data_IF_300554739688
#
_entry.id   IF_300554739688
#
_cell.length_a   1.000
_cell.length_b   1.000
_cell.length_c   1.000
_cell.angle_alpha   90.00
_cell.angle_beta   90.00
_cell.angle_gamma   90.00
#
_symmetry.space_group_name_H-M   'P 1'
#
loop_
_entity.id
_entity.type
_entity.pdbx_description
1 polymer ?
#
# COMPACT_ATOMS: atom_id res chain seq x y z
N UNK A 1 -46.41 27.43 52.87
CA UNK A 1 -45.36 27.13 51.47
C UNK A 1 -44.28 26.65 51.89
N UNK A 2 -44.14 25.22 51.31
CA UNK A 2 -43.03 24.88 51.33
C UNK A 2 -42.81 23.67 50.27
N UNK A 3 -43.49 23.82 49.34
CA UNK A 3 -43.72 22.42 48.23
C UNK A 3 -42.62 23.20 47.11
N UNK A 4 -42.54 23.92 46.93
CA UNK A 4 -41.40 24.67 45.87
C UNK A 4 -39.86 23.85 46.35
N UNK A 5 -39.44 23.98 46.82
CA UNK A 5 -38.23 23.66 47.07
C UNK A 5 -37.73 22.03 46.71
N UNK A 6 -38.52 21.37 47.20
CA UNK A 6 -38.39 19.54 47.01
C UNK A 6 -38.30 19.69 45.24
N UNK A 7 -39.65 20.01 44.70
CA UNK A 7 -39.43 20.15 43.31
C UNK A 7 -38.01 20.35 42.56
N UNK A 8 -37.48 21.51 43.01
CA UNK A 8 -36.45 21.99 42.36
C UNK A 8 -35.45 21.07 42.61
N UNK A 9 -34.90 20.61 44.22
CA UNK A 9 -34.06 19.76 43.88
C UNK A 9 -34.03 18.66 43.47
N UNK A 10 -35.32 18.19 42.94
CA UNK A 10 -35.22 16.20 42.18
C UNK A 10 -35.06 16.57 41.05
N UNK A 11 -35.63 17.70 40.22
CA UNK A 11 -35.42 18.37 38.69
C UNK A 11 -33.53 18.51 38.44
N UNK A 12 -33.16 19.47 39.37
CA UNK A 12 -31.52 19.09 39.83
C UNK A 12 -31.03 17.83 39.41
N UNK A 13 -31.22 17.50 40.50
CA UNK A 13 -30.77 15.42 40.80
C UNK A 13 -30.80 15.23 39.54
N UNK A 14 -32.02 15.21 38.81
CA UNK A 14 -32.50 14.38 37.33
C UNK A 14 -31.44 14.92 36.41
N UNK A 15 -31.76 16.27 36.00
CA UNK A 15 -30.19 17.27 35.26
C UNK A 15 -28.93 16.62 35.44
N UNK A 16 -28.92 16.84 36.79
CA UNK A 16 -26.98 16.06 36.93
C UNK A 16 -26.70 14.67 36.40
N UNK A 17 -27.77 13.99 36.60
CA UNK A 17 -27.49 12.12 36.24
C UNK A 17 -27.73 12.05 34.56
N UNK A 18 -28.72 12.57 33.89
CA UNK A 18 -28.72 13.20 32.40
C UNK A 18 -27.18 13.90 31.98
N UNK A 19 -26.83 14.80 32.33
CA UNK A 19 -25.46 15.23 32.10
C UNK A 19 -24.08 14.38 32.25
N UNK A 20 -24.47 13.70 33.23
CA UNK A 20 -22.74 12.29 33.73
C UNK A 20 -23.28 11.56 32.79
N UNK A 21 -24.50 10.79 32.34
CA UNK A 21 -24.46 9.73 31.82
C UNK A 21 -24.18 10.65 30.26
N UNK A 22 -24.54 11.60 29.11
CA UNK A 22 -24.14 12.41 28.02
C UNK A 22 -22.49 12.44 28.33
N UNK A 23 -22.00 13.00 29.50
CA UNK A 23 -20.54 13.88 29.35
C UNK A 23 -19.70 12.02 29.48
N UNK A 24 -20.23 10.95 29.84
CA UNK A 24 -19.77 9.55 29.76
C UNK A 24 -20.21 8.97 28.39
N UNK A 25 -21.02 9.01 27.46
CA UNK A 25 -21.39 8.92 26.50
C UNK A 25 -20.63 10.34 25.19
N UNK A 26 -20.24 11.11 25.62
CA UNK A 26 -19.29 11.73 25.26
C UNK A 26 -17.67 11.85 25.29
N UNK A 27 -17.18 11.57 26.60
CA UNK A 27 -15.88 10.75 26.85
C UNK A 27 -16.08 9.34 26.10
N UNK A 28 -17.10 8.33 26.14
CA UNK A 28 -16.73 7.54 25.25
C UNK A 28 -16.72 7.21 23.54
N UNK A 29 -17.39 8.41 23.26
CA UNK A 29 -17.34 8.44 22.13
C UNK A 29 -15.86 9.61 21.22
N UNK A 30 -15.59 10.64 22.75
CA UNK A 30 -14.55 11.12 22.50
C UNK A 30 -13.04 10.09 22.66
N UNK A 31 -13.02 9.25 23.15
CA UNK A 31 -11.96 8.26 23.03
C UNK A 31 -11.85 7.01 22.01
N UNK A 32 -13.46 6.99 21.61
CA UNK A 32 -13.25 5.91 20.28
C UNK A 32 -12.96 6.63 19.45
N UNK A 33 -12.96 7.83 19.24
CA UNK A 33 -12.77 8.83 17.57
C UNK A 33 -11.48 9.62 18.14
N UNK A 34 -10.52 9.63 19.53
CA UNK A 34 -9.25 9.90 18.97
C UNK A 34 -8.23 9.69 18.06
N UNK A 35 -7.42 11.10 17.37
CA UNK A 35 -6.93 10.67 16.50
C UNK A 35 -6.02 9.62 16.09
N UNK A 36 -5.27 9.01 17.35
CA UNK A 36 -3.89 8.00 17.03
C UNK A 36 -4.16 7.18 18.05
N UNK A 37 -5.38 6.53 18.66
CA UNK A 37 -5.62 5.47 19.40
C UNK A 37 -6.45 5.08 19.13
N UNK A 38 -6.80 4.08 17.82
CA UNK A 38 -8.15 3.30 17.67
C UNK A 38 -7.45 1.58 18.83
N UNK A 39 -6.32 1.82 19.57
CA UNK A 39 -6.20 0.77 20.73
C UNK A 39 -5.62 -0.30 20.21
N UNK A 40 -5.51 -0.14 18.50
CA UNK A 40 -4.58 -1.21 17.94
C UNK A 40 -2.72 -0.76 18.31
N UNK A 41 -1.69 -1.73 18.09
CA UNK A 41 -0.49 -1.36 18.07
C UNK A 41 0.47 -2.43 17.70
N UNK A 42 1.61 -2.61 17.50
CA UNK A 42 3.10 -3.75 17.22
C UNK A 42 3.94 -3.27 17.58
N UNK A 43 5.14 -4.05 17.98
CA UNK A 43 6.71 -3.92 17.93
C UNK A 43 6.99 -5.21 18.04
N UNK A 44 8.53 -4.84 17.08
CA UNK A 44 9.02 -6.16 17.09
C UNK A 44 10.42 -6.23 17.50
N UNK A 45 11.11 -7.05 17.66
CA UNK A 45 12.58 -6.68 18.27
C UNK A 45 13.43 -8.10 18.00
N UNK A 46 14.55 -7.42 17.21
CA UNK A 46 15.83 -8.53 16.93
C UNK A 46 15.73 -9.43 18.80
N UNK A 47 15.95 -11.13 18.26
CA UNK A 47 16.01 -11.66 19.69
C UNK A 47 16.92 -12.40 19.25
N UNK A 48 18.32 -12.71 18.48
CA UNK A 48 19.17 -13.24 18.07
C UNK A 48 18.53 -14.30 16.79
N UNK A 49 17.95 -15.91 17.25
CA UNK A 49 17.89 -16.57 15.88
C UNK A 49 15.92 -16.11 15.55
N UNK A 50 15.84 -15.43 16.29
CA UNK A 50 14.25 -15.12 16.30
C UNK A 50 13.78 -13.66 16.19
N UNK A 51 12.52 -13.63 15.72
CA UNK A 51 12.53 -11.88 15.76
C UNK A 51 10.97 -12.03 17.21
N UNK A 52 10.95 -11.60 17.99
CA UNK A 52 10.08 -11.21 18.98
C UNK A 52 9.15 -10.01 18.62
N UNK A 53 7.64 -10.35 18.46
CA UNK A 53 6.34 -9.95 18.74
C UNK A 53 5.69 -9.40 19.47
N UNK A 54 5.07 -8.37 19.58
CA UNK A 54 3.85 -7.97 20.40
C UNK A 54 2.80 -7.33 19.25
N UNK A 55 1.44 -7.63 19.50
CA UNK A 55 0.65 -7.16 18.82
C UNK A 55 -0.42 -6.94 20.71
N UNK A 56 -1.25 -5.06 20.39
CA UNK A 56 -2.18 -4.60 21.00
C UNK A 56 -3.51 -4.34 19.94
N UNK A 57 -4.65 -4.89 20.91
CA UNK A 57 -5.77 -5.01 20.18
C UNK A 57 -6.65 -4.40 21.05
N UNK A 58 -7.79 -3.70 20.77
CA UNK A 58 -8.55 -3.14 21.37
C UNK A 58 -9.83 -4.34 21.02
N UNK A 59 -10.35 -4.79 22.06
CA UNK A 59 -11.77 -6.01 22.10
C UNK A 59 -10.87 -7.30 21.64
N UNK A 60 -11.32 -7.76 20.84
CA UNK A 60 -11.15 -9.45 20.22
C UNK A 60 -10.79 -9.46 19.03
N UNK A 61 -9.43 -9.08 18.17
CA UNK A 61 -8.91 -9.06 16.76
C UNK A 61 -8.14 -10.33 16.26
N UNK A 62 -9.05 -11.05 15.28
CA UNK A 62 -7.84 -11.54 14.47
C UNK A 62 -6.45 -11.10 14.01
N UNK A 63 -5.28 -11.55 14.08
CA UNK A 63 -3.60 -11.06 13.69
C UNK A 63 -2.98 -11.96 12.94
N UNK A 64 -2.25 -11.17 12.04
CA UNK A 64 -1.07 -12.26 11.39
C UNK A 64 0.19 -11.43 11.82
N UNK A 65 1.40 -11.83 12.06
CA UNK A 65 3.08 -11.59 12.00
C UNK A 65 3.70 -12.32 11.14
N UNK A 66 4.63 -11.57 10.09
CA UNK A 66 5.05 -12.24 9.11
C UNK A 66 6.01 -11.57 8.94
N UNK A 67 7.29 -12.53 9.25
CA UNK A 67 8.71 -12.28 9.11
C UNK A 67 9.25 -12.00 7.45
N UNK A 68 9.82 -11.23 7.07
CA UNK A 68 10.51 -11.07 5.74
C UNK A 68 11.04 -11.01 5.32
N UNK A 69 12.23 -11.42 5.21
CA UNK A 69 13.35 -11.02 4.17
C UNK A 69 13.21 -10.27 2.95
N UNK A 70 14.07 -9.35 2.92
CA UNK A 70 14.09 -7.72 1.98
C UNK A 70 15.31 -7.87 1.43
N UNK A 71 16.48 -9.01 1.90
CA UNK A 71 17.72 -9.32 1.24
C UNK A 71 18.46 -8.00 1.53
N UNK A 72 19.28 -6.93 0.56
CA UNK A 72 19.53 -5.18 0.40
C UNK A 72 18.65 -4.41 0.00
N UNK A 73 17.30 -4.48 -0.08
CA UNK A 73 16.81 -3.89 -0.60
C UNK A 73 15.82 -2.76 0.50
N UNK A 74 16.05 -1.62 0.64
CA UNK A 74 15.65 -0.16 1.35
C UNK A 74 14.01 -0.45 1.42
N UNK A 75 13.44 -0.64 2.08
CA UNK A 75 11.78 -0.82 2.46
C UNK A 75 10.90 0.55 1.99
N UNK A 76 9.99 0.51 1.67
CA UNK A 76 9.70 1.85 1.04
C UNK A 76 9.11 2.80 2.64
N UNK A 77 9.43 3.76 2.73
CA UNK A 77 8.46 4.56 3.92
C UNK A 77 7.80 5.77 3.95
N UNK A 78 8.05 6.67 2.87
CA UNK A 78 7.62 7.77 2.19
C UNK A 78 7.14 7.27 0.69
N UNK A 79 6.19 8.00 0.38
CA UNK A 79 5.48 8.04 -0.85
C UNK A 79 5.11 9.13 -2.17
N UNK A 80 5.76 9.03 -3.51
CA UNK A 80 5.08 10.45 -3.44
C UNK A 80 3.13 9.68 -4.58
N UNK A 81 2.53 10.22 -4.43
CA UNK A 81 0.91 10.27 -5.31
C UNK A 81 1.09 11.45 -6.36
N UNK A 82 1.23 10.80 -7.73
CA UNK A 82 1.52 11.49 -8.55
C UNK A 82 -0.15 11.64 -8.85
N UNK A 83 -0.76 12.42 -9.37
CA UNK A 83 -2.06 13.19 -9.88
C UNK A 83 -1.82 13.53 -11.00
N UNK A 84 -2.92 13.38 -12.02
CA UNK A 84 -2.90 13.85 -12.98
C UNK A 84 -3.96 15.37 -13.06
N UNK A 85 -3.42 16.51 -13.55
CA UNK A 85 -4.77 17.22 -13.47
C UNK A 85 -5.00 17.46 -14.85
N UNK A 86 -6.56 17.11 -15.09
CA UNK A 86 -7.21 17.13 -16.28
C UNK A 86 -7.67 16.38 -16.86
N UNK A 87 -7.52 15.07 -16.39
CA UNK A 87 -8.19 13.47 -16.75
C UNK A 87 -10.19 14.06 -16.46
N UNK A 88 -10.75 14.36 -16.69
CA UNK A 88 -12.26 14.30 -16.56
C UNK A 88 -12.65 12.78 -17.46
N UNK A 89 -12.43 12.01 -16.98
CA UNK A 89 -13.45 10.83 -16.93
C UNK A 89 -13.88 10.81 -18.68
N UNK A 90 -13.01 10.17 -19.79
CA UNK A 90 -13.10 9.57 -20.74
C UNK A 90 -14.01 8.15 -20.82
N UNK A 91 -13.38 7.50 -19.64
CA UNK A 91 -14.27 6.25 -18.86
C UNK A 91 -15.27 5.58 -18.22
N UNK A 92 -16.32 7.43 -17.85
CA UNK A 92 -17.93 6.78 -17.85
C UNK A 92 -18.64 6.86 -18.63
N UNK A 93 -19.14 5.28 -19.00
CA UNK A 93 -20.55 5.03 -19.53
C UNK A 93 -20.92 4.13 -18.46
N UNK A 94 -22.20 4.65 -17.42
CA UNK A 94 -22.91 4.22 -16.77
C UNK A 94 -22.43 3.43 -15.67
N UNK A 95 -22.97 2.90 -14.56
CA UNK A 95 -24.52 2.89 -14.43
C UNK A 95 -24.12 3.10 -12.17
N UNK A 96 -22.97 3.34 -11.38
CA UNK A 96 -22.76 3.21 -10.19
C UNK A 96 -22.09 4.80 -9.68
N UNK A 97 -22.44 5.05 -8.96
CA UNK A 97 -22.09 6.67 -8.86
C UNK A 97 -20.51 6.59 -7.87
N UNK A 98 -20.30 5.22 -7.15
CA UNK A 98 -19.41 4.66 -6.45
C UNK A 98 -18.07 4.43 -7.37
N UNK A 99 -18.61 3.79 -8.33
CA UNK A 99 -17.26 2.96 -9.25
C UNK A 99 -17.16 4.25 -10.61
N UNK A 100 -17.99 5.25 -10.69
CA UNK A 100 -17.75 6.24 -11.54
C UNK A 100 -16.85 7.21 -11.05
N UNK A 101 -16.50 7.16 -9.20
CA UNK A 101 -15.76 7.85 -8.73
C UNK A 101 -14.24 7.24 -8.51
N UNK A 102 -14.16 5.61 -8.87
CA UNK A 102 -13.06 5.80 -9.37
C UNK A 102 -12.01 6.07 -10.22
N UNK A 103 -13.03 6.16 -11.40
CA UNK A 103 -12.61 7.13 -12.69
C UNK A 103 -11.74 8.56 -12.14
N UNK A 104 -11.83 8.94 -11.14
CA UNK A 104 -11.45 10.39 -10.97
C UNK A 104 -10.24 9.92 -10.14
N UNK A 105 -9.34 10.76 -10.71
CA UNK A 105 -7.69 10.20 -10.44
C UNK A 105 -7.65 10.29 -9.05
N UNK A 106 -8.06 11.79 -8.58
CA UNK A 106 -8.12 12.17 -7.20
C UNK A 106 -8.76 11.26 -5.87
N UNK A 107 -9.81 10.63 -6.40
CA UNK A 107 -10.73 9.71 -5.70
C UNK A 107 -9.93 8.56 -5.00
N UNK A 108 -9.09 8.09 -6.40
CA UNK A 108 -8.08 6.80 -5.66
C UNK A 108 -7.16 7.43 -5.09
N UNK A 109 -6.18 7.62 -5.80
CA UNK A 109 -5.33 8.28 -4.71
C UNK A 109 -5.83 8.26 -3.23
N UNK A 110 -6.25 9.13 -3.04
CA UNK A 110 -7.42 9.73 -1.65
C UNK A 110 -7.50 8.08 -0.66
N UNK A 111 -7.69 7.14 -1.46
CA UNK A 111 -7.94 5.82 -1.26
C UNK A 111 -6.45 5.20 -0.84
N UNK A 112 -6.03 5.15 -1.96
CA UNK A 112 -4.38 4.60 -1.75
C UNK A 112 -3.76 5.25 -0.43
N UNK A 113 -3.51 6.87 -0.63
CA UNK A 113 -3.28 7.71 0.85
C UNK A 113 -4.13 7.19 2.07
N UNK A 114 -5.26 7.06 2.37
CA UNK A 114 -6.08 6.25 3.53
C UNK A 114 -5.36 4.58 3.52
N UNK A 115 -4.76 3.89 2.56
CA UNK A 115 -4.37 2.67 2.79
C UNK A 115 -3.01 2.38 3.01
N UNK A 116 -2.62 3.37 2.63
CA UNK A 116 -0.59 3.49 3.23
C UNK A 116 -1.14 3.99 4.51
N UNK A 117 -1.83 4.97 4.95
CA UNK A 117 -1.49 4.94 6.51
C UNK A 117 -2.12 4.34 7.45
N UNK A 118 -3.47 3.22 6.84
CA UNK A 118 -3.58 1.98 7.56
C UNK A 118 -2.51 1.16 8.21
N UNK A 119 -1.61 1.49 7.06
CA UNK A 119 -0.64 0.37 6.63
C UNK A 119 0.50 0.83 7.26
N UNK A 120 0.61 2.11 7.70
CA UNK A 120 1.75 2.82 8.52
C UNK A 120 3.04 3.47 7.60
N UNK A 121 2.33 3.75 6.56
CA UNK A 121 2.77 4.98 5.74
C UNK A 121 2.21 6.07 5.82
N UNK A 122 2.76 7.14 6.88
CA UNK A 122 2.36 8.28 6.80
C UNK A 122 2.81 9.17 6.03
N UNK A 123 4.11 9.44 5.29
CA UNK A 123 4.70 9.95 4.97
C UNK A 123 4.14 10.24 3.45
N UNK A 124 3.15 10.73 3.14
CA UNK A 124 2.46 10.66 1.64
C UNK A 124 2.89 12.49 1.06
N UNK A 125 3.30 12.52 -0.16
CA UNK A 125 3.34 13.53 -1.14
C UNK A 125 2.72 13.69 -2.25
N UNK A 126 1.24 14.74 -2.33
CA UNK A 126 0.70 15.16 -4.04
C UNK A 126 1.97 15.46 -4.38
N UNK A 127 1.81 14.92 -5.95
CA UNK A 127 3.21 15.63 -6.87
C UNK A 127 1.54 15.76 -8.75
N UNK A 128 2.39 17.05 -9.33
CA UNK A 128 1.79 17.19 -10.57
C UNK A 128 2.88 16.91 -11.31
N UNK A 129 3.00 17.46 -12.38
CA UNK A 129 3.79 16.46 -13.58
C UNK A 129 5.72 17.69 -13.27
N UNK A 130 5.78 18.70 -12.78
CA UNK A 130 6.36 19.44 -13.05
C UNK A 130 7.09 19.24 -11.50
N UNK A 131 6.69 19.24 -10.49
CA UNK A 131 6.54 18.45 -8.86
C UNK A 131 7.49 17.16 -9.05
N UNK A 132 6.81 16.16 -9.57
CA UNK A 132 6.82 14.96 -9.96
C UNK A 132 8.92 15.11 -10.51
N UNK A 133 8.93 15.62 -11.75
CA UNK A 133 10.30 15.58 -12.03
C UNK A 133 11.19 15.97 -11.18
N UNK A 134 10.91 17.52 -10.58
CA UNK A 134 12.15 18.03 -9.73
C UNK A 134 12.33 17.20 -8.97
N UNK A 135 11.32 16.38 -8.09
CA UNK A 135 11.54 15.62 -6.89
C UNK A 135 12.41 14.11 -7.07
N UNK A 136 12.12 13.50 -8.39
CA UNK A 136 12.67 12.48 -9.05
C UNK A 136 14.52 12.90 -9.39
N UNK A 137 14.91 14.07 -10.00
CA UNK A 137 16.10 14.50 -9.94
C UNK A 137 16.78 15.42 -8.57
N UNK A 138 16.20 15.60 -7.98
CA UNK A 138 16.68 15.88 -6.57
C UNK A 138 17.19 14.30 -5.96
N UNK A 139 15.94 13.36 -6.01
CA UNK A 139 16.68 12.23 -5.18
C UNK A 139 18.22 12.00 -5.77
N UNK A 140 17.86 11.61 -7.23
CA UNK A 140 19.12 11.01 -7.82
C UNK A 140 20.38 12.06 -7.75
N UNK A 141 19.89 13.50 -7.69
CA UNK A 141 21.26 14.16 -7.32
C UNK A 141 21.83 13.82 -5.91
N UNK A 142 20.50 13.64 -4.99
CA UNK A 142 21.38 13.79 -3.39
C UNK A 142 21.31 12.34 -3.17
N UNK A 143 20.75 11.63 -3.65
CA UNK A 143 21.14 10.17 -3.45
C UNK A 143 20.25 9.72 -1.99
N UNK A 144 18.82 10.06 -2.39
CA UNK A 144 17.69 9.69 -1.85
C UNK A 144 16.84 8.83 -1.70
N UNK A 145 16.70 8.63 -3.32
CA UNK A 145 15.59 7.84 -4.21
C UNK A 145 15.33 6.08 -3.37
N UNK A 146 16.58 5.69 -2.48
CA UNK A 146 16.10 4.38 -1.55
C UNK A 146 15.09 5.18 -0.41
N UNK A 147 14.39 4.32 -0.31
CA UNK A 147 13.41 4.21 0.82
C UNK A 147 12.24 5.39 0.01
N UNK A 148 12.42 5.50 -1.01
CA UNK A 148 11.12 6.53 -1.25
C UNK A 148 10.45 5.22 -2.84
N UNK A 149 8.77 5.66 -2.48
CA UNK A 149 7.66 5.06 -3.46
C UNK A 149 7.29 6.09 -4.03
N UNK A 150 6.71 5.71 -5.56
CA UNK A 150 5.90 6.46 -6.23
C UNK A 150 4.73 5.71 -6.89
N UNK A 151 3.49 6.23 -6.54
CA UNK A 151 2.13 5.49 -7.16
C UNK A 151 2.05 6.57 -7.86
N UNK A 152 2.14 5.35 -9.22
CA UNK A 152 1.67 5.67 -11.26
C UNK A 152 0.21 5.13 -11.04
N UNK A 153 -0.69 5.81 -11.53
CA UNK A 153 -2.41 5.35 -11.62
C UNK A 153 -2.45 5.99 -13.54
N UNK A 154 -3.40 4.92 -13.69
CA UNK A 154 -3.57 5.43 -15.37
C UNK A 154 -2.86 5.47 -16.40
N UNK A 155 -1.27 4.83 -16.66
CA UNK A 155 -0.89 4.24 -17.46
C UNK A 155 0.23 5.08 -18.41
N UNK A 156 0.14 6.31 -17.63
CA UNK A 156 1.47 6.84 -18.75
C UNK A 156 2.46 7.63 -17.77
N UNK A 157 3.72 8.26 -17.53
CA UNK A 157 4.42 9.18 -16.84
C UNK A 157 4.60 10.12 -17.75
N UNK A 158 4.64 11.29 -17.08
CA UNK A 158 4.73 12.72 -18.00
C UNK A 158 5.84 12.70 -18.66
N UNK A 159 5.91 13.22 -19.64
CA UNK A 159 6.99 13.00 -20.70
C UNK A 159 8.44 13.91 -20.49
N UNK A 160 8.16 14.98 -19.13
CA UNK A 160 9.43 15.55 -17.69
C UNK A 160 10.20 14.12 -17.51
N UNK A 161 9.29 13.45 -17.16
CA UNK A 161 9.71 11.70 -16.44
C UNK A 161 10.18 10.76 -16.88
N UNK A 162 9.77 10.76 -18.19
CA UNK A 162 10.26 9.61 -19.23
C UNK A 162 9.35 9.68 -20.73
N UNK A 163 10.54 9.83 -21.37
CA UNK A 163 10.24 10.19 -22.81
C UNK A 163 10.18 9.01 -24.05
N UNK A 164 9.89 7.95 -23.13
CA UNK A 164 10.08 6.46 -24.12
C UNK A 164 11.50 5.99 -24.33
N UNK A 165 12.36 6.70 -23.78
CA UNK A 165 13.96 6.16 -24.01
C UNK A 165 14.55 5.11 -22.39
N UNK A 166 15.45 4.24 -22.64
CA UNK A 166 16.02 3.60 -21.30
C UNK A 166 16.64 4.10 -20.62
N UNK A 167 16.62 5.79 -20.96
CA UNK A 167 17.66 6.52 -20.19
C UNK A 167 16.78 7.76 -19.44
N UNK A 168 15.44 7.56 -19.63
CA UNK A 168 14.62 8.32 -18.70
C UNK A 168 14.61 8.61 -17.14
N UNK A 169 14.27 9.31 -16.63
CA UNK A 169 14.35 10.04 -15.10
C UNK A 169 13.76 8.61 -14.03
N UNK A 170 12.71 8.27 -14.69
CA UNK A 170 12.14 7.12 -14.22
C UNK A 170 12.91 6.05 -13.86
N UNK A 171 13.62 5.72 -14.70
CA UNK A 171 14.40 4.73 -15.13
C UNK A 171 15.80 4.86 -13.89
N UNK A 172 16.67 5.90 -14.30
CA UNK A 172 17.61 6.41 -13.79
C UNK A 172 16.68 6.44 -11.82
N UNK A 173 15.75 6.61 -11.52
CA UNK A 173 15.54 7.09 -10.30
C UNK A 173 15.28 5.85 -9.55
N UNK A 174 14.69 5.15 -10.07
CA UNK A 174 14.70 3.33 -9.60
C UNK A 174 16.02 2.46 -9.64
N UNK A 175 16.83 3.11 -10.36
CA UNK A 175 18.01 2.48 -10.67
C UNK A 175 19.12 2.96 -9.71
N UNK A 176 18.21 4.05 -9.00
CA UNK A 176 19.14 5.07 -7.90
C UNK A 176 18.17 4.28 -6.67
N UNK A 177 17.83 3.27 -6.97
CA UNK A 177 17.05 2.81 -5.32
C UNK A 177 15.61 3.34 -5.26
N UNK A 178 15.09 4.24 -5.99
CA UNK A 178 13.34 4.54 -5.75
C UNK A 178 12.48 3.24 -6.28
N UNK A 179 10.91 3.08 -6.14
CA UNK A 179 10.25 2.32 -5.91
C UNK A 179 9.26 2.70 -7.03
N UNK A 180 8.59 2.30 -7.53
CA UNK A 180 7.43 2.71 -8.55
C UNK A 180 6.46 1.59 -8.37
N UNK A 181 5.43 2.00 -8.17
CA UNK A 181 3.86 1.40 -8.09
C UNK A 181 2.94 1.13 -8.96
N UNK A 182 2.62 0.76 -9.81
CA UNK A 182 1.84 0.82 -11.02
C UNK A 182 0.66 0.09 -10.84
N UNK A 183 -0.12 1.35 -11.87
CA UNK A 183 -1.85 0.81 -11.92
C UNK A 183 -2.15 0.84 -13.17
N UNK A 184 -2.91 0.23 -13.82
CA UNK A 184 -3.52 0.34 -15.00
C UNK A 184 -2.68 -0.43 -16.30
N UNK A 185 -2.78 0.52 -17.74
CA UNK A 185 -1.89 -0.01 -18.46
C UNK A 185 -0.31 -0.08 -18.80
N UNK A 186 0.09 -1.34 -19.14
CA UNK A 186 1.57 -1.42 -19.25
C UNK A 186 2.53 -0.02 -19.32
N UNK A 187 3.18 -0.54 -18.30
CA UNK A 187 3.97 0.97 -18.04
C UNK A 187 5.23 1.28 -19.58
N UNK A 188 5.31 2.34 -19.68
CA UNK A 188 6.27 2.16 -20.93
C UNK A 188 5.05 2.34 -22.55
N UNK A 189 3.99 2.57 -22.39
CA UNK A 189 3.37 2.08 -23.46
C UNK A 189 3.52 3.52 -23.94
N UNK A 190 2.92 4.38 -23.31
CA UNK A 190 3.13 6.06 -23.25
C UNK A 190 3.14 7.25 -22.76
N UNK A 191 3.13 8.11 -22.96
CA UNK A 191 3.71 9.18 -22.41
C UNK A 191 3.04 10.31 -22.41
N UNK A 192 2.64 11.00 -20.94
CA UNK A 192 1.62 12.47 -20.93
C UNK A 192 2.54 13.48 -21.23
N UNK A 193 2.28 13.94 -22.72
CA UNK A 193 2.63 15.61 -23.51
C UNK A 193 1.33 16.09 -23.04
N UNK A 194 1.84 17.54 -22.95
CA UNK A 194 0.79 18.59 -22.97
C UNK A 194 -0.26 18.41 -23.44
N UNK A 195 -0.17 18.18 -24.91
CA UNK A 195 -1.46 17.81 -25.48
C UNK A 195 -2.02 16.64 -25.60
N UNK A 196 -1.67 15.70 -25.04
CA UNK A 196 -2.55 14.81 -24.55
C UNK A 196 -1.18 13.12 -24.83
N UNK A 197 -1.64 11.91 -24.84
CA UNK A 197 -0.81 10.86 -24.90
C UNK A 197 0.16 10.50 -25.58
N UNK A 198 1.22 10.10 -26.16
CA UNK A 198 1.81 9.68 -27.28
C UNK A 198 2.45 8.08 -26.82
N UNK A 199 2.61 7.73 -27.59
CA UNK A 199 3.25 6.39 -27.98
C UNK A 199 4.62 5.88 -28.07
N UNK A 200 4.77 5.69 -27.04
CA UNK A 200 6.61 5.14 -26.22
C UNK A 200 6.91 4.15 -26.76
N UNK A 201 6.41 2.88 -26.43
CA UNK A 201 6.58 1.31 -26.65
C UNK A 201 7.47 1.14 -26.01
N UNK A 202 7.56 1.33 -24.84
CA UNK A 202 8.93 1.17 -24.09
C UNK A 202 8.97 0.28 -22.95
N UNK A 203 7.60 -0.61 -22.80
CA UNK A 203 7.14 -1.69 -21.87
C UNK A 203 8.41 -2.49 -21.72
N UNK A 204 9.11 -2.99 -22.17
CA UNK A 204 10.37 -3.55 -21.63
C UNK A 204 11.60 -3.39 -21.23
N UNK A 205 10.86 -1.81 -21.08
CA UNK A 205 12.44 -1.04 -19.86
C UNK A 205 12.15 -1.14 -18.99
N UNK A 206 10.82 -1.45 -18.92
CA UNK A 206 10.06 -1.64 -17.46
C UNK A 206 10.32 -2.97 -16.51
N UNK A 207 10.05 -3.74 -17.67
CA UNK A 207 9.92 -5.38 -16.99
C UNK A 207 10.93 -6.36 -17.58
N UNK A 208 11.49 -5.67 -18.64
CA UNK A 208 12.19 -6.77 -19.61
C UNK A 208 11.22 -7.94 -20.60
N UNK A 209 10.07 -6.93 -20.69
CA UNK A 209 8.87 -7.77 -21.56
C UNK A 209 7.82 -6.59 -22.25
N UNK A 210 7.70 -7.27 -22.91
CA UNK A 210 6.43 -6.52 -23.57
C UNK A 210 5.08 -7.48 -23.66
N UNK A 211 5.33 -8.59 -22.98
CA UNK A 211 3.82 -9.24 -22.93
C UNK A 211 3.37 -9.14 -21.77
N UNK A 212 1.92 -7.93 -21.77
CA UNK A 212 1.05 -8.15 -20.91
C UNK A 212 -0.25 -8.80 -21.27
N UNK A 213 -0.72 -9.15 -20.09
CA UNK A 213 -1.88 -9.91 -20.52
C UNK A 213 -3.20 -9.00 -20.72
N UNK A 214 -3.66 -9.26 -21.72
CA UNK A 214 -4.85 -8.46 -22.46
C UNK A 214 -6.26 -8.12 -21.64
N UNK A 215 -6.35 -9.42 -22.03
CA UNK A 215 -7.70 -9.59 -21.20
C UNK A 215 -7.89 -9.75 -19.52
N UNK A 216 -8.95 -9.63 -18.74
CA UNK A 216 -9.21 -8.94 -17.45
C UNK A 216 -10.06 -11.09 -16.93
N UNK A 217 -8.76 -11.39 -17.18
CA UNK A 217 -8.78 -12.79 -16.76
C UNK A 217 -8.54 -13.47 -15.57
N UNK A 218 -9.45 -14.03 -14.61
CA UNK A 218 -8.84 -14.00 -13.31
C UNK A 218 -7.74 -15.01 -13.31
N UNK A 219 -6.90 -15.07 -11.79
CA UNK A 219 -5.96 -16.15 -11.56
C UNK A 219 -6.76 -17.61 -11.22
N UNK A 220 -6.33 -18.10 -11.24
CA UNK A 220 -6.34 -19.78 -11.01
C UNK A 220 -5.83 -20.42 -9.46
N UNK A 221 -4.87 -19.89 -9.14
CA UNK A 221 -4.30 -20.14 -8.00
C UNK A 221 -3.51 -19.02 -6.73
N UNK A 222 -3.77 -19.20 -5.32
CA UNK A 222 -3.06 -18.51 -4.97
C UNK A 222 -1.43 -18.27 -4.60
N UNK A 223 -1.19 -17.61 -4.64
CA UNK A 223 0.53 -17.15 -4.75
C UNK A 223 1.28 -16.90 -3.30
N UNK A 224 1.94 -16.64 -3.33
CA UNK A 224 2.96 -16.03 -2.29
C UNK A 224 2.53 -14.57 -1.44
N UNK A 225 2.63 -14.55 -0.40
CA UNK A 225 2.00 -13.59 0.26
C UNK A 225 0.36 -12.95 0.07
N UNK A 226 -0.29 -13.53 -0.57
CA UNK A 226 -1.76 -13.40 -0.74
C UNK A 226 -2.61 -13.50 0.88
N UNK A 227 -2.17 -14.68 1.37
CA UNK A 227 -3.09 -14.70 2.91
C UNK A 227 -2.20 -13.93 4.14
N UNK A 228 -0.67 -13.84 3.81
CA UNK A 228 0.10 -13.03 4.86
C UNK A 228 -0.99 -11.61 5.01
N UNK A 229 -0.50 -11.02 3.41
CA UNK A 229 -0.58 -9.78 3.47
C UNK A 229 -2.24 -9.12 2.88
N UNK A 230 -3.00 -10.30 2.86
CA UNK A 230 -4.69 -10.32 2.70
C UNK A 230 -4.58 -9.58 1.19
N UNK A 231 -3.82 -9.50 0.31
CA UNK A 231 -4.11 -8.91 -1.11
C UNK A 231 -5.39 -9.94 -1.60
N UNK A 232 -6.00 -9.02 -1.75
CA UNK A 232 -7.60 -8.77 -2.97
C UNK A 232 -8.00 -8.70 -4.18
N UNK A 233 -7.06 -8.42 -4.75
CA UNK A 233 -6.84 -8.25 -6.61
C UNK A 233 -6.69 -9.34 -6.90
N UNK A 234 -7.61 -10.08 -7.87
CA UNK A 234 -7.58 -11.74 -8.47
C UNK A 234 -7.45 -11.45 -9.69
N UNK A 235 -7.62 -10.48 -10.50
CA UNK A 235 -7.46 -10.29 -12.19
C UNK A 235 -6.46 -10.06 -12.23
N UNK A 236 -6.13 -10.24 -13.53
CA UNK A 236 -4.54 -10.45 -14.47
C UNK A 236 -4.34 -9.90 -15.35
N UNK A 237 -5.25 -8.89 -15.70
CA UNK A 237 -5.14 -7.53 -16.91
C UNK A 237 -3.91 -6.69 -16.69
N UNK A 238 -3.14 -6.81 -18.07
CA UNK A 238 -1.88 -5.70 -17.61
C UNK A 238 -1.07 -6.51 -16.54
N UNK A 239 -0.88 -8.16 -16.10
CA UNK A 239 0.12 -8.64 -15.67
C UNK A 239 1.40 -8.95 -16.80
N UNK A 240 2.17 -8.75 -16.38
CA UNK A 240 3.70 -9.07 -17.47
C UNK A 240 3.87 -10.42 -17.34
N UNK A 241 4.36 -10.88 -18.77
CA UNK A 241 4.69 -12.46 -18.37
C UNK A 241 6.22 -12.44 -18.06
N UNK A 242 6.66 -12.89 -16.78
CA UNK A 242 7.84 -12.82 -16.56
C UNK A 242 8.68 -14.15 -17.22
N UNK A 243 8.41 -14.91 -17.75
CA UNK A 243 8.96 -16.02 -18.31
C UNK A 243 10.18 -15.73 -19.52
N UNK A 244 11.35 -15.94 -19.43
CA UNK A 244 12.38 -15.78 -20.23
C UNK A 244 13.03 -14.45 -20.01
N UNK A 245 12.27 -13.74 -19.27
CA UNK A 245 13.15 -12.23 -19.38
C UNK A 245 14.33 -11.88 -18.60
N UNK A 246 14.69 -13.25 -17.83
CA UNK A 246 16.18 -13.27 -17.06
C UNK A 246 16.12 -12.14 -15.88
N UNK A 247 15.47 -11.59 -15.81
CA UNK A 247 15.06 -9.94 -14.99
C UNK A 247 14.93 -10.84 -13.05
N UNK A 248 15.20 -10.35 -12.44
CA UNK A 248 15.46 -10.73 -10.82
C UNK A 248 14.03 -10.24 -10.95
N UNK A 249 12.73 -11.12 -10.09
CA UNK A 249 11.20 -10.74 -9.81
C UNK A 249 10.93 -11.41 -9.31
N UNK A 250 9.95 -10.79 -8.17
CA UNK A 250 8.85 -11.37 -7.36
C UNK A 250 7.03 -11.56 -8.13
N UNK A 251 6.67 -12.41 -8.58
CA UNK A 251 5.23 -12.86 -8.56
C UNK A 251 4.59 -13.14 -6.67
N UNK A 252 3.33 -12.39 -6.87
CA UNK A 252 2.62 -11.92 -5.35
C UNK A 252 1.37 -11.92 -5.25
N UNK A 253 0.60 -12.13 -4.38
CA UNK A 253 -1.27 -11.96 -4.37
C UNK A 253 -1.79 -13.60 -5.28
N UNK A 254 -2.69 -13.16 -5.97
CA UNK A 254 -3.28 -14.23 -6.75
C UNK A 254 -2.39 -14.45 -8.45
N UNK A 255 -2.07 -15.80 -8.74
CA UNK A 255 -1.48 -15.71 -9.85
C UNK A 255 -1.82 -16.88 -10.97
N UNK A 256 -1.00 -17.09 -11.96
CA UNK A 256 -1.48 -18.11 -13.09
C UNK A 256 0.09 -18.11 -13.68
N UNK A 257 0.37 -19.30 -14.41
CA UNK A 257 1.69 -19.61 -14.68
C UNK A 257 2.65 -18.35 -13.72
N UNK A 258 3.10 -17.71 -14.86
CA UNK A 258 4.43 -16.78 -14.81
C UNK A 258 4.17 -15.37 -14.43
N UNK A 259 2.43 -14.76 -14.23
CA UNK A 259 1.85 -14.22 -13.96
C UNK A 259 1.47 -13.70 -12.63
N UNK A 260 1.59 -13.00 -12.12
CA UNK A 260 0.62 -12.51 -10.39
C UNK A 260 -0.44 -11.17 -10.66
N UNK A 261 -0.60 -11.31 -9.49
CA UNK A 261 -1.57 -9.47 -9.67
C UNK A 261 -0.92 -8.37 -8.78
N UNK A 262 0.18 -9.25 -8.22
CA UNK A 262 1.11 -8.03 -7.93
C UNK A 262 2.46 -8.75 -8.53
N UNK A 263 3.59 -7.95 -9.65
CA UNK A 263 4.83 -8.51 -9.99
C UNK A 263 6.19 -7.71 -9.73
N UNK A 264 6.77 -7.83 -9.17
CA UNK A 264 8.03 -6.85 -8.72
C UNK A 264 8.92 -7.09 -9.35
N UNK A 265 9.80 -6.26 -10.29
CA UNK A 265 10.62 -6.50 -11.39
C UNK A 265 11.66 -5.52 -10.66
N UNK A 266 13.15 -6.16 -10.28
CA UNK A 266 13.96 -5.18 -10.00
C UNK A 266 14.71 -4.45 -11.13
N UNK A 267 15.11 -2.91 -10.71
CA UNK A 267 15.48 -1.93 -11.92
C UNK A 267 16.72 -1.23 -10.95
N UNK A 268 17.98 -1.62 -11.14
CA UNK A 268 19.08 -1.60 -10.10
C UNK A 268 19.14 -1.67 -8.98
N UNK A 269 19.06 -1.09 -7.87
CA UNK A 269 18.97 -0.98 -6.61
C UNK A 269 17.09 -0.82 -6.18
N UNK A 270 16.84 -0.04 -6.88
CA UNK A 270 14.73 -0.07 -7.23
C UNK A 270 14.43 -1.15 -7.47
N UNK A 271 12.98 -0.75 -7.82
CA UNK A 271 11.78 -1.75 -8.71
C UNK A 271 10.71 -1.27 -9.21
N UNK A 272 9.63 -1.84 -10.25
CA UNK A 272 8.86 -1.26 -10.03
C UNK A 272 7.82 -2.33 -9.72
N UNK A 273 6.64 -1.99 -9.69
CA UNK A 273 5.59 -3.09 -9.06
C UNK A 273 4.42 -3.19 -9.63
N UNK A 274 4.38 -3.62 -9.94
CA UNK A 274 2.76 -4.15 -11.26
C UNK A 274 1.93 -4.52 -10.38
N UNK A 275 0.74 -3.88 -10.28
CA UNK A 275 -0.39 -4.13 -9.25
C UNK A 275 -1.62 -4.12 -11.34
N UNK A 276 -1.88 -5.79 -11.24
CA UNK A 276 -2.44 -6.11 -12.21
C UNK A 276 -3.83 -5.74 -11.74
N UNK A 277 -4.74 -5.90 -13.15
CA UNK A 277 -6.04 -5.68 -13.13
C UNK A 277 -6.70 -4.32 -13.21
N UNK A 278 -7.83 -3.99 -13.25
CA UNK A 278 -8.38 -2.51 -13.39
C UNK A 278 -7.73 -1.23 -11.95
N UNK A 279 -8.37 -0.24 -12.23
CA UNK A 279 -8.53 0.79 -11.06
C UNK A 279 -9.27 0.41 -10.05
N UNK A 280 -8.81 0.22 -8.82
CA UNK A 280 -9.83 -0.37 -7.84
C UNK A 280 -8.88 -0.43 -6.49
N UNK A 281 -10.43 -0.65 -5.36
CA UNK A 281 -9.87 -0.05 -4.17
C UNK A 281 -8.99 -1.45 -3.65
N UNK A 282 -9.16 -2.43 -4.74
CA UNK A 282 -8.41 -3.72 -4.19
C UNK A 282 -7.12 -3.14 -4.76
N UNK A 283 -6.53 -2.88 -5.34
CA UNK A 283 -5.42 -2.30 -6.35
C UNK A 283 -4.59 -1.59 -5.04
N UNK A 284 -5.55 -0.57 -4.97
CA UNK A 284 -5.21 0.50 -3.94
C UNK A 284 -4.73 -0.42 -2.35
N UNK A 285 -5.72 -1.03 -2.04
CA UNK A 285 -5.11 -1.94 -1.02
C UNK A 285 -3.76 -2.66 -0.88
N UNK A 286 -3.79 -2.93 -1.71
CA UNK A 286 -2.74 -4.51 -2.28
C UNK A 286 -1.39 -3.64 -2.75
N UNK A 287 -1.14 -2.28 -3.34
CA UNK A 287 -0.35 -1.78 -3.40
C UNK A 287 0.10 -1.04 -1.93
N UNK A 288 -0.49 -0.47 -1.06
CA UNK A 288 -0.44 -0.42 0.40
C UNK A 288 0.41 -1.55 1.46
N UNK A 289 -0.41 -2.50 0.90
CA UNK A 289 0.00 -3.26 1.97
C UNK A 289 1.53 -4.13 1.66
N UNK A 290 1.49 -4.13 0.22
CA UNK A 290 2.97 -4.34 -0.37
C UNK A 290 4.00 -3.36 0.03
N UNK A 291 3.77 -2.14 -0.07
CA UNK A 291 4.61 -1.18 0.10
C UNK A 291 5.07 -1.42 1.94
N UNK A 292 3.99 -1.01 2.32
CA UNK A 292 3.78 -1.27 3.96
C UNK A 292 4.58 -2.61 4.54
N UNK A 293 4.19 -3.23 3.78
CA UNK A 293 5.06 -5.01 4.21
C UNK A 293 6.87 -4.94 3.92
N UNK A 294 7.26 -3.94 2.92
CA UNK A 294 8.66 -4.00 2.28
C UNK A 294 8.96 -4.85 1.01
N UNK A 295 7.74 -4.90 0.53
CA UNK A 295 7.81 -6.42 -0.33
C UNK A 295 8.81 -5.73 -1.67
N UNK A 296 9.87 -6.71 -2.27
CA UNK A 296 10.43 -6.53 -3.18
C UNK A 296 10.80 -7.83 -3.93
N UNK A 297 11.66 -7.52 -5.28
CA UNK A 297 11.92 -8.53 -6.33
C UNK A 297 12.31 -9.63 -5.19
N UNK A 298 12.82 -9.72 -4.38
CA UNK A 298 14.28 -10.91 -3.55
C UNK A 298 13.04 -10.75 -2.34
N UNK A 299 11.85 -10.75 -2.25
CA UNK A 299 11.51 -11.00 -0.70
C UNK A 299 11.01 -12.28 -0.94
N UNK A 300 11.23 -12.40 0.45
CA UNK A 300 11.09 -14.49 1.02
C UNK A 300 10.59 -14.07 2.35
N UNK A 301 9.39 -14.63 2.43
CA UNK A 301 8.37 -15.36 3.72
C UNK A 301 9.15 -16.42 4.50
N UNK A 302 9.74 -15.78 5.81
CA UNK A 302 10.54 -16.68 6.59
C UNK A 302 9.77 -17.35 7.71
N UNK A 303 9.07 -16.82 8.30
CA UNK A 303 7.93 -17.64 8.87
C UNK A 303 6.85 -16.72 9.49
N UNK A 304 5.23 -16.99 9.67
CA UNK A 304 4.56 -16.46 10.16
C UNK A 304 3.02 -17.15 11.39
N UNK A 305 2.68 -15.87 12.05
CA UNK A 305 2.16 -16.47 13.26
C UNK A 305 0.76 -16.06 13.14
N UNK A 306 -0.28 -16.42 13.23
CA UNK A 306 -1.34 -16.11 13.26
C UNK A 306 -2.47 -16.43 14.52
N UNK A 307 -3.41 -15.56 15.13
CA UNK A 307 -4.22 -15.67 15.85
C UNK A 307 -5.60 -14.52 16.03
N UNK A 308 -5.90 -14.63 17.33
CA UNK A 308 -6.83 -13.71 18.10
C UNK A 308 -6.20 -13.59 19.23
N UNK A 309 -6.31 -11.67 19.33
CA UNK A 309 -5.67 -11.13 20.96
C UNK A 309 -6.74 -10.83 21.29
N UNK A 310 -6.51 -10.77 22.10
CA UNK A 310 -7.45 -10.05 23.55
C UNK A 310 -6.67 -9.24 24.21
N UNK A 311 -7.04 -7.79 23.78
CA UNK A 311 -6.05 -7.09 24.47
C UNK A 311 -4.48 -7.15 23.76
N UNK A 312 -3.84 -8.01 24.19
CA UNK A 312 -2.31 -8.09 23.94
C UNK A 312 -1.97 -9.61 23.32
N UNK A 313 -1.66 -10.17 22.50
CA UNK A 313 -0.64 -11.22 22.70
C UNK A 313 0.66 -11.12 22.46
N UNK A 314 1.38 -12.17 21.88
CA UNK A 314 3.50 -12.07 21.89
C UNK A 314 3.66 -13.00 21.42
N UNK A 315 4.49 -13.19 20.30
CA UNK A 315 5.10 -14.55 19.98
C UNK A 315 6.52 -14.13 19.24
N UNK A 316 7.00 -15.20 18.83
CA UNK A 316 8.53 -15.60 18.47
C UNK A 316 8.13 -16.15 16.61
N UNK A 317 9.08 -15.70 15.58
CA UNK A 317 9.20 -16.00 14.56
C UNK A 317 10.56 -16.33 14.48
N UNK A 318 10.67 -17.56 13.04
CA UNK A 318 11.89 -18.23 13.16
C UNK A 318 12.39 -17.42 11.88
N UNK A 319 13.86 -17.01 12.17
CA UNK A 319 14.72 -16.56 11.31
C UNK A 319 15.47 -17.38 10.27
N UNK A 320 15.76 -18.42 10.69
CA UNK A 320 15.57 -19.06 9.31
C UNK A 320 17.52 -19.45 9.17
N UNK A 321 17.92 -18.29 9.96
CA UNK A 321 19.87 -17.84 9.30
C UNK A 321 19.89 -16.88 8.89
N UNK A 322 18.65 -16.49 8.31
CA UNK A 322 18.85 -15.15 7.49
C UNK A 322 19.10 -14.15 7.36
N UNK A 323 19.95 -13.39 6.92
CA UNK A 323 20.45 -12.27 7.26
C UNK A 323 20.51 -11.09 6.39
N UNK A 324 20.59 -9.72 6.57
CA UNK A 324 20.43 -8.81 5.99
C UNK A 324 19.00 -7.80 6.16
N UNK A 325 18.39 -7.09 5.20
CA UNK A 325 16.89 -6.65 5.95
C UNK A 325 15.81 -7.48 5.91
N UNK A 326 15.55 -7.34 7.50
CA UNK A 326 14.31 -8.22 7.76
C UNK A 326 13.34 -7.45 8.26
N UNK A 327 12.24 -7.76 7.87
CA UNK A 327 11.19 -6.84 8.47
C UNK A 327 9.93 -8.20 9.50
N UNK A 328 9.16 -7.50 10.55
CA UNK A 328 7.76 -7.94 11.01
C UNK A 328 7.18 -7.12 10.54
N UNK A 329 6.33 -7.72 9.03
CA UNK A 329 4.76 -7.02 9.28
C UNK A 329 3.62 -7.72 10.14
N UNK A 330 2.89 -6.82 10.66
CA UNK A 330 1.96 -6.89 11.78
C UNK A 330 0.63 -6.93 11.31
N UNK A 331 -0.11 -7.59 10.95
CA UNK A 331 -1.56 -6.96 10.15
C UNK A 331 -2.59 -7.31 11.49
N UNK A 332 -3.83 -6.30 11.43
CA UNK A 332 -4.83 -6.90 12.50
C UNK A 332 -6.16 -6.55 11.59
N UNK A 333 -7.28 -7.49 11.84
CA UNK A 333 -8.09 -7.68 11.12
C UNK A 333 -8.40 -8.84 10.19
N UNK A 334 -9.67 -9.45 9.28
CA UNK A 334 -9.93 -10.63 8.72
C UNK A 334 -10.04 -10.45 7.56
N UNK A 335 -11.18 -9.81 7.07
CA UNK A 335 -11.65 -9.65 5.60
C UNK A 335 -10.84 -8.19 5.20
N UNK A 336 -10.73 -7.55 6.40
CA UNK A 336 -10.40 -6.39 5.96
C UNK A 336 -8.92 -6.00 7.09
N UNK A 337 -7.90 -5.45 6.34
CA UNK A 337 -7.03 -4.81 7.10
C UNK A 337 -7.96 -3.46 8.06
N UNK A 338 -7.46 -3.46 9.18
CA UNK A 338 -7.84 -2.25 9.93
C UNK A 338 -6.61 -1.84 11.26
N UNK A 339 -5.76 -2.76 10.30
CA UNK A 339 -4.38 -1.77 10.98
C UNK A 339 -3.09 -2.69 10.70
N UNK A 340 -2.34 -2.22 10.25
CA UNK A 340 -0.80 -3.24 9.54
C UNK A 340 0.46 -1.84 10.47
N UNK A 341 1.74 -2.76 10.33
CA UNK A 341 2.60 -1.70 10.48
C UNK A 341 4.03 -2.97 10.05
N UNK A 342 4.53 -2.64 9.56
CA UNK A 342 6.00 -2.69 9.61
C UNK A 342 6.97 -2.59 10.79
N UNK A 343 7.93 -3.46 11.13
CA UNK A 343 9.07 -3.52 12.51
C UNK A 343 10.65 -3.38 11.48
N UNK A 344 11.09 -2.84 11.05
CA UNK A 344 12.64 -3.48 10.90
C UNK A 344 13.55 -3.94 12.11
N UNK A 345 14.04 -5.01 11.99
CA UNK A 345 15.00 -5.42 13.04
C UNK A 345 16.33 -6.10 12.79
#
# INVERSE_FOLDING_TARGET
MSFGSHIGRKRAAEAAVVIAICAVIFIGEAYAYLPDDYGYGSSASDAGDYAEYTVTVNGSHEYAASLISCGDYVPVSSVYLFLEEGRTSQYSDGSDLFLSRMDEPGFYLEQTETALRVCGIDDTVYMDMDGLAEALQSDIYEGTAAGKGLVMVYGAFPITVYDGSSGGTALEWMEAGGTVYWVGPAPGDYVMARDGYEYAGGRAFFTGTAEYLAEDDPADTEGPFRKELQLKGDLLMNAPDMSGTGMESLTAGYTSGNRGTLTFVREGSGQICIAAGGVSLFQAEDIASAASAGLCWCSVLLDTCSGTAHGSDSGTLDKNGASGTLCVYVTVGDAYQIYACRHQI
#
